data_IF_562897219986
#
_entry.id   IF_562897219986
#
_cell.length_a   1.000
_cell.length_b   1.000
_cell.length_c   1.000
_cell.angle_alpha   90.00
_cell.angle_beta   90.00
_cell.angle_gamma   90.00
#
_symmetry.space_group_name_H-M   'P 1'
#
loop_
_entity.id
_entity.type
_entity.pdbx_description
1 polymer ?
#
# COMPACT_ATOMS: atom_id res chain seq x y z
N UNK A 1 12.90 8.31 -0.87
CA UNK A 1 12.71 8.32 0.43
C UNK A 1 11.51 8.17 0.31
N UNK A 2 10.50 6.96 1.06
CA UNK A 2 8.90 7.66 1.61
C UNK A 2 8.77 8.64 2.75
N UNK A 3 8.26 9.51 2.71
CA UNK A 3 7.79 10.33 3.84
C UNK A 3 7.11 10.15 4.67
N UNK A 4 5.76 9.73 4.13
CA UNK A 4 4.57 9.19 4.91
C UNK A 4 3.45 8.07 4.44
N UNK A 5 3.47 7.34 5.49
CA UNK A 5 2.53 5.97 4.96
C UNK A 5 1.17 6.44 5.82
N UNK A 6 0.10 7.05 4.91
CA UNK A 6 -1.60 6.68 5.75
C UNK A 6 -2.09 5.45 5.34
N UNK A 7 -2.36 4.87 6.90
CA UNK A 7 -3.53 3.81 6.77
C UNK A 7 -4.85 3.97 7.29
N UNK A 8 -5.92 3.70 6.14
CA UNK A 8 -7.29 3.65 6.68
C UNK A 8 -8.30 2.06 6.86
N UNK A 9 -8.62 2.03 7.77
CA UNK A 9 -9.38 1.23 8.12
C UNK A 9 -10.84 1.63 7.44
N UNK A 10 -11.53 0.72 6.83
CA UNK A 10 -13.20 0.49 6.22
C UNK A 10 -13.89 -0.46 6.99
N UNK A 11 -14.26 0.23 7.90
CA UNK A 11 -15.25 -0.74 9.16
C UNK A 11 -16.34 -1.26 9.03
N UNK A 12 -16.94 -1.30 7.19
CA UNK A 12 -17.63 -1.75 6.56
C UNK A 12 -17.61 -3.40 5.87
N UNK A 13 -16.37 -4.26 5.89
CA UNK A 13 -15.85 -4.83 5.59
C UNK A 13 -14.26 -5.48 5.90
N UNK A 14 -14.19 -6.88 6.04
CA UNK A 14 -13.31 -7.24 6.93
C UNK A 14 -11.95 -6.57 6.34
N UNK A 15 -11.37 -6.09 7.52
CA UNK A 15 -10.14 -6.08 6.94
C UNK A 15 -9.43 -5.57 5.83
N UNK A 16 -10.24 -4.67 5.35
CA UNK A 16 -9.63 -3.79 3.93
C UNK A 16 -8.73 -3.00 4.77
N UNK A 17 -7.17 -2.92 4.41
CA UNK A 17 -6.37 -1.55 4.79
C UNK A 17 -6.09 -0.51 3.54
N UNK A 18 -6.72 0.61 2.95
CA UNK A 18 -6.22 1.23 1.79
C UNK A 18 -5.08 2.30 2.22
N UNK A 19 -3.53 1.69 1.97
CA UNK A 19 -2.62 2.62 2.34
C UNK A 19 -2.35 3.59 1.19
N UNK A 20 -2.06 5.34 1.80
CA UNK A 20 -2.04 5.76 1.01
C UNK A 20 -0.20 6.38 0.78
N UNK A 21 0.76 6.16 0.45
CA UNK A 21 1.91 6.37 0.38
C UNK A 21 2.49 7.64 -0.11
N UNK A 22 3.19 8.75 0.34
CA UNK A 22 3.84 9.93 0.20
C UNK A 22 5.27 9.72 -0.42
N UNK A 23 6.08 9.81 -1.06
CA UNK A 23 7.32 10.07 -1.55
C UNK A 23 7.78 11.40 -1.21
N UNK A 24 8.94 11.59 -0.84
CA UNK A 24 9.84 12.61 -0.87
C UNK A 24 10.46 13.07 -1.55
N UNK A 25 10.65 12.54 -2.89
CA UNK A 25 11.67 12.71 -3.89
C UNK A 25 10.90 12.26 -5.41
N UNK A 26 11.36 12.81 -6.15
CA UNK A 26 10.87 12.89 -7.66
C UNK A 26 11.53 12.31 -8.36
N UNK A 27 11.56 10.77 -8.20
CA UNK A 27 11.58 9.72 -8.98
C UNK A 27 10.87 8.81 -9.19
N UNK A 28 10.18 8.34 -10.34
CA UNK A 28 9.19 6.96 -10.26
C UNK A 28 9.90 5.92 -9.56
N UNK A 29 9.06 5.11 -9.17
CA UNK A 29 9.34 3.69 -8.09
C UNK A 29 8.82 2.63 -8.94
N UNK A 30 9.52 1.61 -9.43
CA UNK A 30 9.04 0.44 -9.87
C UNK A 30 8.55 -0.61 -9.09
N UNK A 31 7.41 -1.59 -9.54
CA UNK A 31 6.69 -2.42 -8.33
C UNK A 31 7.77 -3.09 -7.75
N UNK A 32 8.95 -3.70 -8.12
CA UNK A 32 9.94 -3.91 -7.39
C UNK A 32 10.62 -3.17 -6.01
N UNK A 33 10.83 -2.41 -6.64
CA UNK A 33 11.35 -1.18 -5.42
C UNK A 33 10.29 -0.93 -4.79
N UNK A 34 9.07 -0.42 -4.39
CA UNK A 34 7.87 -0.02 -4.03
C UNK A 34 7.97 -1.48 -3.04
N UNK A 35 7.88 -2.33 -3.33
CA UNK A 35 7.92 -3.74 -2.68
C UNK A 35 9.12 -3.84 -1.81
N UNK A 36 10.30 -4.27 -2.12
CA UNK A 36 11.35 -3.83 -1.34
C UNK A 36 11.26 -2.96 -0.10
N UNK A 37 10.77 -1.68 -0.36
CA UNK A 37 10.68 -0.31 0.71
C UNK A 37 9.64 -0.80 1.56
N UNK A 38 8.44 -1.28 0.88
CA UNK A 38 7.70 -1.46 1.81
C UNK A 38 7.63 -3.38 2.96
N UNK A 39 8.62 -3.84 2.16
CA UNK A 39 8.67 -5.42 3.11
C UNK A 39 8.96 -6.00 4.48
N UNK A 40 9.52 -4.62 5.61
CA UNK A 40 9.30 -4.62 6.63
C UNK A 40 8.10 -4.14 7.22
N UNK A 41 7.45 -3.21 6.36
CA UNK A 41 5.99 -3.16 7.07
C UNK A 41 5.26 -4.32 6.91
N UNK A 42 5.24 -4.59 5.57
CA UNK A 42 4.17 -5.63 5.53
C UNK A 42 4.73 -7.34 6.29
N UNK A 43 5.73 -7.30 6.56
CA UNK A 43 6.27 -8.43 7.01
C UNK A 43 5.83 -8.19 8.97
N UNK A 44 5.99 -6.88 9.30
CA UNK A 44 5.84 -6.23 10.60
C UNK A 44 4.11 -6.27 11.10
N UNK A 45 3.07 -6.22 10.14
CA UNK A 45 1.53 -6.25 10.01
C UNK A 45 1.27 -7.31 9.02
N UNK A 46 2.10 -8.73 8.88
CA UNK A 46 1.21 -9.83 8.53
C UNK A 46 0.83 -9.57 7.32
N UNK A 47 0.98 -8.86 6.24
CA UNK A 47 0.27 -8.80 5.23
C UNK A 47 0.55 -9.42 4.22
N UNK A 48 -0.49 -10.53 4.11
CA UNK A 48 -0.37 -11.91 3.04
C UNK A 48 -0.64 -11.65 1.83
N UNK A 49 -1.78 -10.44 1.25
CA UNK A 49 -1.53 -9.81 0.08
C UNK A 49 -1.68 -8.36 -0.24
N UNK A 50 -1.00 -7.67 -1.26
CA UNK A 50 -0.83 -6.70 -1.67
C UNK A 50 -1.22 -5.67 -3.23
N UNK A 51 -2.12 -5.25 -3.50
CA UNK A 51 -2.48 -4.73 -5.04
C UNK A 51 -2.49 -3.18 -5.47
N UNK A 52 -1.70 -2.58 -6.44
CA UNK A 52 -1.79 -1.34 -6.16
C UNK A 52 -2.98 -1.01 -7.15
N UNK A 53 -3.00 0.43 -6.55
CA UNK A 53 -4.09 0.86 -6.74
C UNK A 53 -3.82 2.23 -7.95
N UNK A 54 -5.08 2.74 -8.53
CA UNK A 54 -4.70 3.94 -9.40
C UNK A 54 -3.86 4.16 -10.30
N UNK A 55 -3.39 5.22 -10.48
CA UNK A 55 -2.05 5.61 -11.33
C UNK A 55 -1.04 3.90 -11.55
N UNK A 56 -0.24 3.51 -10.30
CA UNK A 56 0.04 2.48 -10.54
C UNK A 56 -0.54 1.17 -11.34
N UNK A 57 -1.66 0.63 -11.07
CA UNK A 57 -2.58 -0.09 -11.46
C UNK A 57 -3.14 -0.26 -12.59
N UNK A 58 -2.83 1.39 -13.37
CA UNK A 58 -3.01 1.36 -14.89
C UNK A 58 -1.88 1.78 -16.04
N UNK A 59 -0.56 1.69 -15.10
CA UNK A 59 0.67 2.10 -16.14
C UNK A 59 0.91 3.56 -15.83
N UNK A 60 -0.29 4.37 -15.91
CA UNK A 60 -0.27 5.53 -15.85
C UNK A 60 0.46 6.07 -15.00
N UNK A 61 1.23 5.86 -13.70
CA UNK A 61 2.14 6.37 -12.91
C UNK A 61 3.08 7.24 -12.81
N UNK A 62 3.71 8.81 -12.37
CA UNK A 62 4.42 9.82 -12.98
C UNK A 62 5.15 9.86 -11.65
N UNK A 63 6.54 10.19 -11.52
CA UNK A 63 7.16 10.76 -10.60
C UNK A 63 6.81 11.39 -9.04
N UNK A 64 5.19 12.18 -9.20
CA UNK A 64 4.59 12.48 -8.31
C UNK A 64 3.40 11.79 -7.88
N UNK A 65 2.85 10.89 -8.43
CA UNK A 65 1.81 9.91 -8.04
C UNK A 65 2.32 9.39 -6.99
N UNK A 66 0.90 9.60 -6.13
CA UNK A 66 1.23 9.02 -4.40
C UNK A 66 0.94 7.46 -5.01
N UNK A 67 1.81 6.57 -4.62
CA UNK A 67 1.35 5.06 -4.44
C UNK A 67 0.53 4.29 -3.45
N UNK A 68 -0.56 4.49 -4.66
CA UNK A 68 -2.08 3.49 -3.60
C UNK A 68 -2.13 2.10 -3.38
N UNK A 69 -1.72 1.27 -2.48
CA UNK A 69 -2.09 0.09 -1.98
C UNK A 69 -3.42 -0.19 -1.29
N UNK A 70 -3.77 -1.54 -1.37
CA UNK A 70 -4.82 -2.27 -1.31
C UNK A 70 -4.23 -3.81 -0.04
N UNK A 71 -4.07 -3.11 1.10
CA UNK A 71 -3.48 -4.56 1.74
C UNK A 71 -4.58 -5.51 2.49
N UNK A 72 -4.55 -6.60 1.81
CA UNK A 72 -4.59 -8.22 3.26
C UNK A 72 -3.86 -8.56 4.04
N UNK A 73 -4.32 -8.56 4.92
CA UNK A 73 -3.70 -9.51 6.05
C UNK A 73 -4.46 -10.97 6.70
N UNK A 74 -5.52 -11.22 6.10
CA UNK A 74 -5.53 -12.52 6.33
C UNK A 74 -6.93 -12.88 7.77
N UNK A 75 -7.28 -11.78 8.52
CA UNK A 75 -8.39 -11.68 9.03
C UNK A 75 -9.53 -12.36 8.32
N UNK A 76 -10.56 -13.46 8.62
CA UNK A 76 -11.74 -13.52 8.16
C UNK A 76 -12.12 -14.06 9.40
N UNK A 77 -13.43 -13.56 9.81
CA UNK A 77 -14.15 -13.71 10.65
C UNK A 77 -13.68 -13.45 12.24
N UNK A 78 -12.87 -11.95 12.27
CA UNK A 78 -12.95 -11.12 13.87
C UNK A 78 -13.93 -10.43 13.78
N UNK A 79 -15.27 -10.64 14.27
CA UNK A 79 -15.95 -9.68 14.94
C UNK A 79 -15.60 -8.98 16.16
N UNK A 80 -15.85 -7.50 16.40
CA UNK A 80 -16.17 -7.20 17.50
C UNK A 80 -17.44 -6.52 17.69
#
# INVERSE_FOLDING_TARGET
MISKVSFYLEHSKERLIISKIKKSDNNMDTTGQIQSKLQTVFQKYKVQRTILLRSYAKGSAHEMSDINIMVGSGLRGMAF
#
